data_IF_685550847246
#
_entry.id   IF_685550847246
#
_cell.length_a   1.000
_cell.length_b   1.000
_cell.length_c   1.000
_cell.angle_alpha   90.00
_cell.angle_beta   90.00
_cell.angle_gamma   90.00
#
_symmetry.space_group_name_H-M   'P 1'
#
loop_
_entity.id
_entity.type
_entity.pdbx_description
1 polymer ?
#
# COMPACT_ATOMS: atom_id res chain seq x y z
N UNK A 1 1.17 -25.78 -4.14
CA UNK A 1 0.08 -24.79 -4.11
C UNK A 1 1.19 -23.51 -3.67
N UNK A 2 1.36 -22.29 -4.24
CA UNK A 2 1.81 -21.34 -3.83
C UNK A 2 1.02 -20.34 -2.89
N UNK A 3 1.94 -20.19 -2.12
CA UNK A 3 1.25 -19.33 -1.04
C UNK A 3 0.49 -17.82 -1.74
N UNK A 4 -0.80 -17.42 -1.20
CA UNK A 4 -1.22 -16.44 -1.79
C UNK A 4 -0.33 -14.94 -1.08
N UNK A 5 -0.45 -13.93 -1.46
CA UNK A 5 0.14 -12.37 -1.16
C UNK A 5 -1.33 -11.66 -1.46
N UNK A 6 -1.85 -11.39 -0.82
CA UNK A 6 -3.41 -10.35 -0.98
C UNK A 6 -2.39 -9.08 -1.07
N UNK A 7 -1.65 -8.69 -0.62
CA UNK A 7 -0.78 -7.16 -0.49
C UNK A 7 0.06 -7.34 -1.95
N UNK A 8 0.98 -8.24 -2.42
CA UNK A 8 1.83 -8.30 -3.36
C UNK A 8 0.49 -8.09 -4.46
N UNK A 9 -0.16 -9.01 -4.85
CA UNK A 9 -1.19 -8.74 -6.05
C UNK A 9 -1.89 -7.13 -5.66
N UNK A 10 -2.22 -7.09 -5.12
CA UNK A 10 -2.35 -5.09 -4.83
C UNK A 10 -1.68 -5.04 -5.45
N UNK A 11 -0.38 -4.62 -5.24
CA UNK A 11 0.78 -3.73 -5.56
C UNK A 11 1.25 -4.27 -7.00
N UNK A 12 1.27 -5.33 -7.23
CA UNK A 12 1.44 -5.72 -8.45
C UNK A 12 -0.15 -5.19 -9.48
N UNK A 13 -1.20 -4.96 -9.54
CA UNK A 13 -1.85 -4.55 -10.17
C UNK A 13 -1.68 -2.90 -9.96
N UNK A 14 -1.50 -1.96 -8.92
CA UNK A 14 -1.31 -0.99 -9.36
C UNK A 14 -0.36 -0.38 -10.44
N UNK A 15 1.02 -1.44 -10.17
CA UNK A 15 2.38 -1.26 -10.78
C UNK A 15 2.06 -1.77 -12.38
N UNK A 16 1.28 -2.08 -12.35
CA UNK A 16 0.49 -3.07 -14.35
C UNK A 16 0.18 -2.26 -14.81
N UNK A 17 -1.49 -1.73 -13.90
CA UNK A 17 -2.03 -0.63 -14.18
C UNK A 17 -1.58 0.84 -14.61
N UNK A 18 -0.39 1.34 -13.75
CA UNK A 18 0.36 2.82 -14.35
C UNK A 18 1.10 2.74 -15.69
N UNK A 19 1.84 1.69 -15.48
CA UNK A 19 2.57 1.30 -16.82
C UNK A 19 1.53 1.04 -17.93
N UNK A 20 0.41 0.50 -17.76
CA UNK A 20 -0.55 0.46 -19.41
C UNK A 20 -1.19 1.83 -19.50
N UNK A 21 -0.92 3.01 -18.44
CA UNK A 21 -1.71 4.05 -18.73
C UNK A 21 -2.63 4.07 -17.83
N UNK A 22 -3.60 3.57 -17.23
CA UNK A 22 -5.05 3.40 -16.85
C UNK A 22 -5.34 4.13 -16.03
N UNK A 23 -6.79 4.38 -16.12
CA UNK A 23 -7.42 5.52 -14.92
C UNK A 23 -7.47 5.07 -13.77
N UNK A 24 -7.79 3.98 -13.64
CA UNK A 24 -8.34 2.95 -12.56
C UNK A 24 -7.56 1.30 -12.58
N UNK A 25 -8.02 1.03 -11.32
CA UNK A 25 -7.26 -0.83 -11.19
C UNK A 25 -8.64 -1.47 -10.45
N UNK A 26 -9.17 -2.60 -10.58
CA UNK A 26 -10.24 -3.45 -9.98
C UNK A 26 -9.22 -4.61 -9.36
N UNK A 27 -9.98 -4.95 -8.08
CA UNK A 27 -9.59 -6.30 -7.70
C UNK A 27 -10.44 -6.40 -6.57
N UNK A 28 -10.67 -7.57 -5.88
CA UNK A 28 -11.37 -7.99 -4.83
C UNK A 28 -10.85 -7.46 -3.31
N UNK A 29 -11.83 -7.18 -2.83
CA UNK A 29 -11.72 -6.16 -1.57
C UNK A 29 -10.95 -6.99 -0.46
N UNK A 30 -10.26 -6.50 0.27
CA UNK A 30 -9.75 -7.25 1.64
C UNK A 30 -9.85 -5.97 2.90
N UNK A 31 -9.84 -6.02 4.36
CA UNK A 31 -9.71 -4.90 5.09
C UNK A 31 -7.97 -4.74 5.00
N UNK A 32 -6.85 -5.49 4.81
CA UNK A 32 -5.61 -5.25 5.14
C UNK A 32 -5.53 -4.56 3.56
N UNK A 33 -6.05 -4.61 2.48
CA UNK A 33 -5.81 -4.00 0.93
C UNK A 33 -6.40 -2.43 1.06
N UNK A 34 -7.87 -2.46 1.62
CA UNK A 34 -8.19 -1.14 1.76
C UNK A 34 -7.52 -0.47 2.76
N UNK A 35 -6.90 -0.89 3.75
CA UNK A 35 -6.08 -0.22 5.03
C UNK A 35 -5.04 0.49 4.38
N UNK A 36 -4.00 -0.34 3.02
CA UNK A 36 -3.06 0.00 2.54
C UNK A 36 -3.71 1.29 1.67
N UNK A 37 -4.39 1.35 0.65
CA UNK A 37 -5.21 1.79 -0.50
C UNK A 37 -5.14 3.48 0.65
N UNK A 38 -6.12 3.55 1.34
CA UNK A 38 -5.99 4.71 2.23
C UNK A 38 -5.27 5.31 2.70
N UNK A 39 -3.51 4.60 3.05
CA UNK A 39 -2.67 5.30 3.29
C UNK A 39 -2.15 5.67 2.22
N UNK A 40 -2.31 5.15 0.88
CA UNK A 40 -1.81 5.86 -0.28
C UNK A 40 -3.18 7.00 -0.59
N UNK A 41 -3.69 7.38 -0.57
CA UNK A 41 -4.62 8.31 -0.82
C UNK A 41 -4.22 9.44 0.00
N UNK A 42 -4.36 8.99 1.46
CA UNK A 42 -3.24 10.34 2.17
C UNK A 42 -2.49 10.85 1.97
N UNK A 43 -1.55 10.13 1.74
CA UNK A 43 -0.14 10.41 1.60
C UNK A 43 0.10 11.19 -0.01
N UNK A 44 -1.14 11.06 -0.99
CA UNK A 44 -0.83 11.65 -2.28
C UNK A 44 -0.64 10.79 -3.47
N UNK A 45 -0.76 9.19 -3.20
CA UNK A 45 0.17 8.67 -4.35
C UNK A 45 -1.16 8.16 -5.35
N UNK A 46 -2.34 7.91 -4.97
CA UNK A 46 -3.15 7.38 -5.91
C UNK A 46 -4.32 8.84 -5.70
N UNK A 47 -5.13 9.10 -6.61
CA UNK A 47 -6.36 9.96 -7.11
C UNK A 47 -7.17 9.65 -5.61
N UNK A 48 -8.01 8.54 -6.02
CA UNK A 48 -9.23 8.11 -4.77
C UNK A 48 -9.43 6.25 -5.08
N UNK A 49 -10.50 5.86 -4.30
CA UNK A 49 -10.48 4.43 -4.07
C UNK A 49 -12.23 4.46 -3.93
N UNK A 50 -12.80 3.36 -4.01
CA UNK A 50 -14.01 3.20 -3.65
C UNK A 50 -14.29 1.57 -3.74
N UNK A 51 -15.33 0.98 -2.79
CA UNK A 51 -15.61 -0.08 -2.38
C UNK A 51 -17.07 -0.35 -3.15
N UNK A 52 -17.20 -1.78 -4.30
CA UNK A 52 -18.56 -1.75 -4.42
C UNK A 52 -18.48 -3.01 -4.47
N UNK A 53 -20.34 -3.25 -3.51
CA UNK A 53 -20.81 -4.50 -3.54
C UNK A 53 -21.98 -4.77 -4.41
N UNK A 54 -21.88 -5.72 -5.48
CA UNK A 54 -22.93 -6.04 -5.91
C UNK A 54 -23.63 -7.18 -5.75
N UNK A 55 -23.89 -7.37 -4.72
CA UNK A 55 -24.71 -8.78 -4.00
C UNK A 55 -23.37 -10.12 -3.86
N UNK A 56 -21.91 -9.58 -3.66
CA UNK A 56 -21.18 -10.93 -3.73
C UNK A 56 -20.41 -9.75 -2.56
N UNK A 57 -18.84 -10.22 -2.53
CA UNK A 57 -17.90 -9.68 -2.32
C UNK A 57 -17.64 -8.48 -2.75
N UNK A 58 -17.01 -7.34 -2.14
CA UNK A 58 -16.75 -5.78 -2.57
C UNK A 58 -16.10 -5.88 -3.64
N UNK A 59 -16.01 -4.92 -4.39
CA UNK A 59 -14.93 -4.67 -5.20
C UNK A 59 -13.99 -3.68 -5.41
N UNK A 60 -12.89 -3.87 -4.93
CA UNK A 60 -11.89 -2.14 -4.41
C UNK A 60 -11.53 -1.85 -5.72
N UNK A 61 -12.00 -0.36 -6.31
CA UNK A 61 -11.66 0.55 -7.74
C UNK A 61 -10.34 1.18 -7.02
N UNK A 62 -9.26 1.38 -7.28
CA UNK A 62 -8.78 2.45 -7.58
C UNK A 62 -8.44 3.55 -8.93
N UNK A 63 -8.49 4.82 -8.10
CA UNK A 63 -8.18 5.39 -9.33
C UNK A 63 -6.33 5.74 -8.91
N UNK A 64 -6.21 6.02 -10.33
CA UNK A 64 -4.40 5.70 -10.56
C UNK A 64 -4.05 7.14 -10.49
N UNK A 65 -3.09 7.92 -9.95
CA UNK A 65 -2.90 9.21 -10.10
C UNK A 65 -1.05 9.43 -11.22
N UNK A 66 -1.60 10.61 -12.08
CA UNK A 66 -0.45 10.87 -12.62
C UNK A 66 0.21 12.68 -13.03
N UNK A 67 0.74 13.03 -13.34
CA UNK A 67 1.31 14.18 -13.22
C UNK A 67 2.59 14.48 -14.44
N UNK A 68 2.19 15.57 -15.40
CA UNK A 68 2.40 15.52 -16.73
C UNK A 68 2.50 14.23 -17.50
N UNK A 69 1.72 13.31 -17.41
CA UNK A 69 1.79 12.11 -18.16
C UNK A 69 2.56 10.82 -17.75
N UNK A 70 3.08 11.17 -16.09
CA UNK A 70 3.73 10.21 -15.55
C UNK A 70 2.97 9.61 -14.40
N UNK A 71 3.62 8.35 -14.30
CA UNK A 71 2.54 7.99 -12.84
C UNK A 71 3.49 9.06 -11.49
N UNK A 72 2.24 8.83 -10.22
CA UNK A 72 2.99 9.63 -9.24
C UNK A 72 3.91 8.78 -8.53
N UNK A 73 3.61 7.29 -8.82
CA UNK A 73 4.45 6.27 -7.90
C UNK A 73 5.74 6.04 -8.85
N UNK A 74 6.52 5.85 -7.88
CA UNK A 74 7.82 5.55 -8.90
C UNK A 74 8.19 4.31 -8.41
N UNK A 75 8.16 4.25 -6.80
CA UNK A 75 8.27 1.97 -6.16
C UNK A 75 7.91 2.37 -5.41
N UNK A 76 7.10 0.70 -5.71
CA UNK A 76 6.32 0.24 -5.08
C UNK A 76 6.72 -1.16 -4.57
N UNK A 77 7.11 -1.84 -3.16
CA UNK A 77 7.84 -2.64 -3.28
C UNK A 77 6.83 -3.24 -1.76
N UNK A 78 7.13 -5.14 -1.88
CA UNK A 78 6.69 -5.54 -0.88
C UNK A 78 7.70 -5.61 -0.24
N UNK A 79 7.66 -5.64 0.82
CA UNK A 79 8.73 -5.92 2.49
C UNK A 79 8.47 -7.11 3.02
N UNK A 80 7.51 -7.21 4.20
CA UNK A 80 7.08 -8.34 4.41
C UNK A 80 6.22 -9.50 3.95
N UNK A 81 6.66 -10.39 4.06
CA UNK A 81 5.74 -11.84 2.62
C UNK A 81 5.34 -12.96 3.90
N UNK A 82 4.63 -13.59 3.16
CA UNK A 82 3.87 -14.53 3.96
C UNK A 82 5.45 -15.46 4.31
N UNK A 83 5.72 -15.88 3.53
CA UNK A 83 7.17 -17.13 3.90
C UNK A 83 8.26 -16.36 4.44
N UNK A 84 8.20 -14.70 4.59
CA UNK A 84 9.19 -14.41 5.85
C UNK A 84 8.90 -13.30 5.73
N UNK A 85 8.36 -12.85 7.25
CA UNK A 85 7.73 -11.81 7.91
C UNK A 85 8.71 -10.91 8.47
N UNK A 86 8.63 -9.00 8.66
CA UNK A 86 9.44 -8.36 8.52
C UNK A 86 8.82 -7.77 9.56
N UNK A 87 9.59 -7.70 10.89
CA UNK A 87 9.08 -6.69 11.54
C UNK A 87 9.77 -5.79 12.37
N UNK A 88 9.11 -4.29 12.68
CA UNK A 88 10.46 -3.95 13.24
C UNK A 88 10.48 -2.90 14.28
N UNK A 89 10.95 -2.58 15.10
CA UNK A 89 10.39 -1.74 16.91
C UNK A 89 10.25 -0.24 16.44
N UNK A 90 9.86 0.63 16.97
CA UNK A 90 9.90 1.90 16.51
C UNK A 90 10.88 2.88 16.18
N UNK A 91 11.99 2.00 16.91
CA UNK A 91 13.21 2.84 16.38
C UNK A 91 14.12 2.07 15.18
N UNK A 92 13.51 1.04 14.88
CA UNK A 92 14.29 0.25 13.91
C UNK A 92 13.50 0.09 12.26
N UNK A 93 12.15 1.28 12.56
CA UNK A 93 11.90 1.70 11.00
C UNK A 93 12.54 2.03 10.06
N UNK A 94 12.23 1.55 8.76
CA UNK A 94 13.03 1.85 7.97
C UNK A 94 12.50 3.54 7.35
N UNK A 95 13.35 4.62 6.36
CA UNK A 95 13.36 5.46 5.89
C UNK A 95 13.88 5.63 4.85
N UNK A 96 12.50 5.76 3.49
CA UNK A 96 12.66 5.62 2.22
C UNK A 96 13.03 7.02 2.01
N UNK A 97 14.12 7.19 0.73
CA UNK A 97 14.55 8.36 0.35
C UNK A 97 14.73 9.99 1.76
N UNK A 98 15.55 9.02 2.34
CA UNK A 98 15.82 10.12 3.63
C UNK A 98 14.44 10.40 4.79
N UNK A 99 13.65 9.65 4.48
CA UNK A 99 12.02 10.12 4.58
C UNK A 99 11.35 11.15 4.22
N UNK A 100 11.66 10.77 2.60
CA UNK A 100 10.69 11.56 1.79
C UNK A 100 9.65 10.51 1.09
N UNK A 101 9.94 8.98 0.92
CA UNK A 101 9.27 8.04 0.43
C UNK A 101 8.65 7.93 2.09
N UNK A 102 7.49 6.86 1.78
CA UNK A 102 6.56 6.34 2.91
C UNK A 102 6.77 4.70 3.02
N UNK A 103 6.85 4.21 4.05
CA UNK A 103 7.01 3.01 4.23
C UNK A 103 5.40 2.67 4.91
N UNK A 104 4.76 1.45 4.51
CA UNK A 104 3.66 1.22 5.01
C UNK A 104 3.64 -0.03 6.02
N UNK A 105 3.31 0.73 7.56
CA UNK A 105 3.25 -0.31 8.31
C UNK A 105 2.43 -1.04 9.06
N UNK A 106 2.07 -1.98 9.38
CA UNK A 106 1.03 -2.52 10.38
C UNK A 106 1.28 -2.80 11.86
N UNK A 107 0.51 -1.99 12.27
CA UNK A 107 0.74 -2.07 13.84
C UNK A 107 -0.56 -2.31 14.88
N UNK A 108 -0.14 -2.63 15.85
CA UNK A 108 -1.68 -3.08 16.82
C UNK A 108 -2.45 -1.52 16.68
N UNK A 109 -2.20 -0.75 16.39
CA UNK A 109 -3.68 0.60 16.54
C UNK A 109 -4.12 0.59 14.90
N UNK A 110 -3.30 -0.22 13.45
CA UNK A 110 -3.78 -0.09 12.53
C UNK A 110 -2.81 0.26 11.65
N UNK A 111 -3.22 -0.07 10.16
CA UNK A 111 -1.59 0.17 9.12
C UNK A 111 -1.60 1.69 9.05
N UNK A 112 -0.54 2.14 9.34
CA UNK A 112 0.01 3.96 8.99
C UNK A 112 1.15 3.63 8.61
N UNK A 113 1.67 4.73 8.45
CA UNK A 113 2.89 5.45 7.49
C UNK A 113 4.03 4.79 8.99
N UNK A 114 5.46 5.19 8.40
CA UNK A 114 6.24 4.86 9.15
C UNK A 114 6.52 6.54 9.98
N UNK A 115 6.02 7.30 9.72
CA UNK A 115 5.90 8.57 10.38
C UNK A 115 5.11 8.39 11.38
N UNK A 116 3.84 8.11 10.89
CA UNK A 116 2.79 8.10 11.99
C UNK A 116 3.27 7.08 13.14
N UNK A 117 3.64 5.94 13.09
CA UNK A 117 4.06 4.83 13.54
C UNK A 117 5.24 5.15 14.84
N UNK A 118 6.36 5.96 14.58
CA UNK A 118 7.39 6.56 15.28
C UNK A 118 6.44 7.53 16.21
N UNK A 119 5.50 8.83 15.30
CA UNK A 119 4.99 9.68 16.01
C UNK A 119 4.48 8.64 17.61
N UNK A 120 3.33 7.66 17.04
CA UNK A 120 2.94 7.42 18.58
C UNK A 120 3.44 6.16 19.36
N UNK A 121 5.34 6.28 18.80
CA UNK A 121 5.45 5.16 19.25
C UNK A 121 5.47 3.39 19.13
N UNK A 122 4.79 3.79 17.76
CA UNK A 122 4.88 2.00 18.07
C UNK A 122 5.50 1.11 16.67
N UNK A 123 5.79 0.23 17.00
CA UNK A 123 6.92 -0.63 15.46
C UNK A 123 5.85 -1.61 14.98
N UNK A 124 5.69 -2.50 13.72
CA UNK A 124 5.15 -3.67 13.51
C UNK A 124 6.08 -4.42 12.41
N UNK A 125 4.90 -4.96 11.63
CA UNK A 125 4.57 -5.35 10.52
C UNK A 125 5.39 -4.18 9.35
N UNK A 126 6.18 -4.65 8.92
CA UNK A 126 6.97 -3.48 7.53
C UNK A 126 6.10 -4.10 6.13
N UNK A 127 4.87 -3.50 5.82
CA UNK A 127 4.55 -4.22 4.67
C UNK A 127 4.96 -3.88 3.23
N UNK A 128 5.15 -2.69 3.19
CA UNK A 128 5.88 -2.19 1.68
C UNK A 128 5.89 -0.62 1.65
N UNK A 129 6.68 -0.54 0.72
CA UNK A 129 7.50 1.04 0.13
C UNK A 129 6.88 1.40 -0.68
N UNK A 130 6.14 2.55 -0.64
CA UNK A 130 6.05 3.83 -1.58
C UNK A 130 7.19 4.67 -1.84
N UNK A 131 7.29 5.45 -2.62
CA UNK A 131 7.94 6.36 -3.24
C UNK A 131 7.60 6.98 -4.50
#
# INVERSE_FOLDING_TARGET
MSMTDPIADLLTRIRNGQAAGKAEVQLASSKIKTAIVQVLKDEGYIADYRLEADGGKPTLTIGLKYYEGRPVIDRLERVSRPGLRIYRSKDELPKVLGGMGTVIVSTPKGVMTDKQARSIGQGGEVLCIVA
#
